data_IF_699025255858
#
_entry.id   IF_699025255858
#
_cell.length_a   1.000
_cell.length_b   1.000
_cell.length_c   1.000
_cell.angle_alpha   90.00
_cell.angle_beta   90.00
_cell.angle_gamma   90.00
#
_symmetry.space_group_name_H-M   'P 1'
#
loop_
_entity.id
_entity.type
_entity.pdbx_description
1 polymer ?
#
# COMPACT_ATOMS: atom_id res chain seq x y z
N UNK A 1 12.70 11.75 -22.01
CA UNK A 1 12.50 11.64 -20.47
C UNK A 1 11.96 11.16 -20.21
N UNK A 2 12.63 10.07 -19.05
CA UNK A 2 12.60 8.76 -18.39
C UNK A 2 11.69 9.30 -16.69
N UNK A 3 10.25 8.95 -16.89
CA UNK A 3 9.78 9.13 -15.56
C UNK A 3 9.88 7.61 -15.13
N UNK A 4 10.73 8.11 -13.72
CA UNK A 4 10.64 6.91 -13.07
C UNK A 4 9.82 6.67 -11.88
N UNK A 5 8.74 5.82 -12.43
CA UNK A 5 7.59 5.50 -10.88
C UNK A 5 8.16 4.31 -10.68
N UNK A 6 7.75 4.09 -9.50
CA UNK A 6 7.89 2.53 -8.91
C UNK A 6 6.71 2.69 -7.75
N UNK A 7 5.79 1.42 -7.61
CA UNK A 7 5.28 1.20 -6.60
C UNK A 7 5.68 0.47 -5.73
N UNK A 8 5.87 0.40 -4.31
CA UNK A 8 6.41 -0.56 -3.42
C UNK A 8 5.44 -0.71 -2.01
N UNK A 9 4.83 -2.18 -1.97
CA UNK A 9 3.80 -2.43 -0.73
C UNK A 9 4.96 -2.75 0.47
N UNK A 10 4.49 -2.17 2.00
CA UNK A 10 5.42 -2.81 2.61
C UNK A 10 4.37 -2.75 4.04
N UNK A 11 4.76 -3.93 5.36
CA UNK A 11 4.12 -3.51 6.61
C UNK A 11 5.09 -2.50 7.17
N UNK A 12 3.83 -1.42 7.48
CA UNK A 12 4.39 -0.47 8.48
C UNK A 12 4.06 -0.69 10.09
N UNK A 13 5.08 -1.40 10.96
CA UNK A 13 4.84 -1.91 12.57
C UNK A 13 4.70 -0.62 13.11
N UNK A 14 4.03 -0.82 13.99
CA UNK A 14 3.95 0.69 15.08
C UNK A 14 5.07 0.01 16.35
N UNK A 15 5.47 1.12 16.85
CA UNK A 15 6.38 0.77 17.86
C UNK A 15 6.44 0.06 18.90
N UNK A 16 4.56 -0.10 19.34
CA UNK A 16 4.00 -0.91 20.35
C UNK A 16 3.92 -1.90 19.62
N UNK A 17 3.79 -2.42 18.34
CA UNK A 17 3.16 -3.76 17.97
C UNK A 17 4.00 -4.91 18.46
N UNK A 18 3.15 -5.20 19.34
CA UNK A 18 3.21 -7.12 20.62
C UNK A 18 2.67 -8.08 19.65
N UNK A 19 1.77 -7.88 19.31
CA UNK A 19 1.00 -9.04 18.16
C UNK A 19 -0.30 -8.32 17.32
N UNK A 20 -0.75 -9.06 16.48
CA UNK A 20 -2.27 -9.27 15.13
C UNK A 20 -1.65 -8.85 14.50
N UNK A 21 -2.26 -8.17 13.61
CA UNK A 21 -2.34 -7.24 12.07
C UNK A 21 -1.85 -6.34 11.75
N UNK A 22 -0.55 -6.18 10.74
CA UNK A 22 -0.18 -5.04 10.19
C UNK A 22 -0.34 -4.13 9.73
N UNK A 23 -0.68 -3.21 9.55
CA UNK A 23 -1.35 -2.05 8.32
C UNK A 23 -0.25 -1.93 7.39
N UNK A 24 -1.21 -2.04 5.86
CA UNK A 24 -0.31 -2.47 4.59
C UNK A 24 -0.26 -0.75 4.27
N UNK A 25 0.99 -0.41 3.69
CA UNK A 25 1.42 1.13 3.47
C UNK A 25 1.57 0.62 1.72
N UNK A 26 1.22 1.45 0.73
CA UNK A 26 1.56 1.79 -0.25
C UNK A 26 2.72 3.07 -0.22
N UNK A 27 4.09 2.67 -0.70
CA UNK A 27 4.90 3.99 -1.27
C UNK A 27 5.16 3.82 -2.49
N UNK A 28 4.65 5.21 -3.49
CA UNK A 28 5.11 5.59 -4.65
C UNK A 28 5.75 6.81 -4.82
N UNK A 29 6.62 6.35 -5.70
CA UNK A 29 7.84 6.90 -5.92
C UNK A 29 7.45 7.66 -7.73
N UNK A 30 7.87 8.79 -7.84
CA UNK A 30 7.47 9.39 -9.04
C UNK A 30 8.74 10.47 -9.49
N UNK A 31 9.98 10.47 -9.88
CA UNK A 31 11.13 11.82 -10.90
C UNK A 31 11.58 11.86 -8.90
N UNK A 32 12.24 10.90 -8.16
CA UNK A 32 12.27 10.88 -7.30
C UNK A 32 11.82 10.99 -5.44
N UNK A 33 10.56 11.84 -5.97
CA UNK A 33 9.73 12.44 -4.41
C UNK A 33 8.95 10.37 -4.39
N UNK A 34 8.62 10.89 -3.48
CA UNK A 34 8.23 9.07 -2.37
C UNK A 34 6.82 10.10 -1.97
N UNK A 35 5.86 9.28 -1.87
CA UNK A 35 4.59 9.41 -1.24
C UNK A 35 4.25 8.04 -0.98
N UNK A 36 4.03 8.02 0.85
CA UNK A 36 3.15 6.92 1.44
C UNK A 36 1.82 7.33 1.36
N UNK A 37 0.89 6.14 1.27
CA UNK A 37 -0.42 5.86 1.58
C UNK A 37 -0.84 4.48 2.33
N UNK A 38 -1.63 5.15 3.11
CA UNK A 38 -2.49 3.72 3.79
C UNK A 38 -3.10 3.12 3.10
N UNK A 39 -2.89 1.62 2.74
CA UNK A 39 -4.16 1.10 1.60
C UNK A 39 -5.28 1.19 2.63
N UNK A 40 -5.65 1.43 3.78
CA UNK A 40 -6.72 0.58 4.60
C UNK A 40 -7.09 -1.09 4.79
N UNK A 41 -6.01 -1.69 4.67
CA UNK A 41 -5.67 -2.87 4.84
C UNK A 41 -4.74 -3.72 5.96
N UNK A 42 -5.09 -4.40 6.44
CA UNK A 42 -4.01 -4.64 7.66
C UNK A 42 -3.63 -6.51 6.74
N UNK A 43 -2.38 -6.79 7.51
CA UNK A 43 -2.21 -8.42 7.08
C UNK A 43 -1.50 -8.52 8.14
N UNK A 44 -1.13 -10.30 8.45
CA UNK A 44 -0.38 -10.67 9.32
C UNK A 44 1.20 -10.71 8.88
N UNK A 45 2.16 -10.17 9.87
CA UNK A 45 3.15 -10.12 9.29
C UNK A 45 4.00 -11.68 9.04
N UNK A 46 3.72 -12.50 9.67
CA UNK A 46 3.82 -13.77 9.38
C UNK A 46 3.49 -14.47 7.66
N UNK A 47 2.53 -13.64 7.29
CA UNK A 47 2.26 -14.45 6.44
C UNK A 47 2.69 -13.44 5.51
N UNK A 48 3.21 -12.45 5.24
CA UNK A 48 4.03 -11.13 4.23
C UNK A 48 5.56 -12.00 3.79
N UNK A 49 5.32 -11.94 2.21
CA UNK A 49 6.13 -11.56 1.59
C UNK A 49 6.97 -10.33 1.78
N UNK A 50 7.73 -9.93 2.16
CA UNK A 50 8.57 -8.74 1.62
C UNK A 50 9.61 -8.47 0.76
N UNK A 51 9.90 -9.70 -0.06
CA UNK A 51 10.78 -9.51 -1.24
C UNK A 51 9.70 -9.63 -2.10
N UNK A 52 8.22 -9.94 -1.91
CA UNK A 52 7.57 -9.37 -2.99
C UNK A 52 6.33 -8.56 -2.60
N UNK A 53 6.38 -8.00 -1.59
CA UNK A 53 5.69 -7.21 -1.32
C UNK A 53 4.73 -7.24 -1.40
N UNK A 54 3.83 -8.61 -0.97
CA UNK A 54 2.84 -9.72 -1.36
C UNK A 54 2.87 -10.07 -0.38
N UNK A 55 1.23 -9.93 0.50
CA UNK A 55 0.80 -11.64 1.33
C UNK A 55 0.99 -12.76 0.47
N UNK A 56 1.70 -13.93 1.10
CA UNK A 56 2.31 -15.24 0.77
C UNK A 56 0.74 -15.78 1.08
N UNK A 57 -0.38 -15.88 0.41
CA UNK A 57 -1.64 -16.75 -0.12
C UNK A 57 -1.38 -17.36 -1.30
N UNK A 58 -1.89 -18.33 -1.46
CA UNK A 58 -2.36 -19.31 -2.44
C UNK A 58 -3.51 -18.34 -3.61
N UNK A 59 -3.56 -18.31 -4.58
CA UNK A 59 -3.86 -18.10 -5.73
C UNK A 59 -5.35 -17.45 -5.78
N UNK A 60 -6.09 -17.86 -4.87
CA UNK A 60 -7.68 -17.35 -4.78
C UNK A 60 -7.52 -16.13 -3.97
N UNK A 61 -6.98 -16.16 -2.97
CA UNK A 61 -6.36 -14.97 -1.92
C UNK A 61 -6.50 -13.71 -2.72
N UNK A 62 -5.25 -13.64 -3.25
CA UNK A 62 -4.70 -12.53 -4.23
C UNK A 62 -5.42 -12.26 -5.53
N UNK A 63 -6.64 -13.04 -5.88
CA UNK A 63 -7.28 -12.42 -6.78
C UNK A 63 -8.85 -11.90 -6.26
N UNK A 64 -8.79 -12.59 -5.26
CA UNK A 64 -10.07 -11.70 -4.62
C UNK A 64 -10.04 -10.10 -4.03
N UNK A 65 -8.75 -10.04 -3.22
CA UNK A 65 -8.18 -9.02 -1.94
C UNK A 65 -7.69 -7.84 -2.74
N UNK A 66 -7.40 -8.46 -4.39
CA UNK A 66 -6.90 -6.99 -4.64
C UNK A 66 -7.78 -6.68 -6.49
N UNK A 67 -9.14 -7.78 -6.68
CA UNK A 67 -9.97 -7.69 -7.21
C UNK A 67 -11.72 -6.80 -6.86
N UNK A 68 -11.19 -6.65 -5.37
CA UNK A 68 -12.60 -5.74 -5.01
C UNK A 68 -11.70 -4.20 -3.91
N UNK A 69 -10.61 -3.78 -5.03
CA UNK A 69 -10.79 -2.24 -4.77
C UNK A 69 -11.78 -1.37 -5.55
N UNK A 70 -12.85 -1.79 -4.99
CA UNK A 70 -14.02 -0.73 -5.79
C UNK A 70 -14.86 0.30 -4.87
N UNK A 71 -13.90 0.23 -3.66
CA UNK A 71 -14.82 1.05 -2.56
C UNK A 71 -13.49 0.94 -1.52
N UNK A 72 -12.61 1.70 -1.35
CA UNK A 72 -12.16 2.31 -0.10
C UNK A 72 -13.29 3.47 0.00
N UNK A 73 -12.92 3.43 1.84
CA UNK A 73 -14.28 4.22 2.03
C UNK A 73 -14.17 6.22 1.84
N UNK A 74 -15.08 6.39 0.52
CA UNK A 74 -14.73 6.00 -0.50
C UNK A 74 -14.17 7.68 -1.42
N UNK A 75 -14.01 8.89 -0.03
CA UNK A 75 -14.08 10.48 0.01
C UNK A 75 -12.82 10.84 0.59
N UNK A 76 -12.69 10.69 1.77
CA UNK A 76 -11.47 10.95 2.73
C UNK A 76 -9.81 10.42 2.42
N UNK A 77 -10.32 9.37 2.04
CA UNK A 77 -9.20 8.35 1.40
C UNK A 77 -8.67 8.74 0.17
N UNK A 78 -9.68 8.71 -0.60
CA UNK A 78 -9.51 9.26 -2.12
C UNK A 78 -8.68 10.60 -2.25
N UNK A 79 -9.66 11.66 -1.89
CA UNK A 79 -8.95 12.94 -1.74
C UNK A 79 -7.35 12.53 -1.24
N UNK A 80 -7.19 12.55 0.38
CA UNK A 80 -5.42 12.16 0.48
C UNK A 80 -4.91 11.64 -0.37
N UNK A 81 -5.36 10.41 -1.06
CA UNK A 81 -4.66 9.77 -2.32
C UNK A 81 -4.22 11.02 -3.73
N UNK A 82 -5.42 11.44 -4.12
CA UNK A 82 -5.24 12.55 -5.11
C UNK A 82 -4.39 13.61 -4.86
N UNK A 83 -4.08 14.31 -3.95
CA UNK A 83 -3.19 15.66 -2.90
C UNK A 83 -2.33 15.07 -3.17
N UNK A 84 -1.66 13.86 -2.69
CA UNK A 84 -0.60 13.15 -2.54
C UNK A 84 0.19 13.25 -4.45
N UNK A 85 -0.50 12.75 -4.96
CA UNK A 85 -0.35 12.03 -6.20
C UNK A 85 0.28 13.72 -7.14
N UNK A 86 -1.07 14.51 -6.58
CA UNK A 86 -0.94 15.92 -7.68
C UNK A 86 0.28 16.62 -6.93
N UNK A 87 0.56 16.65 -5.90
CA UNK A 87 2.31 17.21 -5.29
C UNK A 87 3.26 16.51 -6.12
N UNK A 88 3.35 15.07 -6.20
CA UNK A 88 4.70 14.42 -6.63
C UNK A 88 4.82 14.54 -8.27
N UNK A 89 3.59 14.88 -8.75
CA UNK A 89 3.44 15.65 -10.39
C UNK A 89 3.81 17.10 -10.60
N UNK A 90 4.12 18.08 -9.85
CA UNK A 90 4.27 19.30 -10.07
C UNK A 90 5.96 19.03 -9.87
#
# INVERSE_FOLDING_TARGET
>A
MKTNFSLLFYLKKQKNYESGEVPVYLRITINSKRAEIATGRQCDPKRWNAKSGRMSGSREDVRGEFGSIEHPNSEIEDRSFRLKLTSLSK
#
